data_IF_654795510908
#
_entry.id   IF_654795510908
#
_cell.length_a   1.000
_cell.length_b   1.000
_cell.length_c   1.000
_cell.angle_alpha   90.00
_cell.angle_beta   90.00
_cell.angle_gamma   90.00
#
_symmetry.space_group_name_H-M   'P 1'
#
loop_
_entity.id
_entity.type
_entity.pdbx_description
1 polymer ?
#
# COMPACT_ATOMS: atom_id res chain seq x y z
N UNK A 1 -41.50 4.75 -2.92
CA UNK A 1 -40.84 5.79 -2.37
C UNK A 1 -39.45 5.73 -3.17
N UNK A 2 -38.47 7.46 -3.13
CA UNK A 2 -37.47 7.07 -3.57
C UNK A 2 -36.02 7.48 -2.20
N UNK A 3 -35.65 5.96 -2.35
CA UNK A 3 -34.76 6.02 -2.02
C UNK A 3 -33.19 6.33 -2.11
N UNK A 4 -32.21 7.30 -1.33
CA UNK A 4 -30.86 7.70 -2.03
C UNK A 4 -30.11 6.49 -1.15
N UNK A 5 -28.83 6.64 -1.79
CA UNK A 5 -27.86 5.62 -0.98
C UNK A 5 -26.66 6.06 -1.89
N UNK A 6 -25.73 6.67 -0.68
CA UNK A 6 -24.73 6.60 -0.92
C UNK A 6 -23.66 5.77 -0.42
N UNK A 7 -22.87 5.45 -1.37
CA UNK A 7 -21.57 4.21 -0.59
C UNK A 7 -19.81 5.00 -1.02
N UNK A 8 -19.24 4.56 0.19
CA UNK A 8 -17.65 5.42 0.10
C UNK A 8 -17.08 3.82 0.29
N UNK A 9 -16.16 3.61 -0.72
CA UNK A 9 -14.87 2.28 -0.80
C UNK A 9 -13.56 3.09 -1.35
N UNK A 10 -12.89 2.19 -0.12
CA UNK A 10 -11.36 2.56 -0.23
C UNK A 10 -10.74 1.44 -1.40
N UNK A 11 -11.81 0.59 -2.45
CA UNK A 11 -11.45 -0.21 -3.61
C UNK A 11 -12.15 0.35 -4.76
N UNK A 12 -11.38 0.05 -6.00
CA UNK A 12 -11.82 0.28 -7.19
C UNK A 12 -13.25 -0.69 -7.15
N UNK A 13 -14.38 -0.57 -7.75
CA UNK A 13 -15.62 -0.83 -8.33
C UNK A 13 -14.80 -2.59 -8.78
N UNK A 14 -14.17 -2.63 -9.62
CA UNK A 14 -13.53 -3.58 -10.34
C UNK A 14 -12.53 -4.55 -9.46
N UNK A 15 -12.74 -4.13 -8.24
CA UNK A 15 -11.70 -5.13 -7.56
C UNK A 15 -12.73 -5.98 -6.66
N UNK A 16 -14.47 -5.52 -6.58
CA UNK A 16 -15.44 -5.85 -5.91
C UNK A 16 -15.45 -7.64 -6.00
N UNK A 17 -15.52 -8.06 -7.49
CA UNK A 17 -15.44 -9.45 -7.61
C UNK A 17 -14.75 -10.39 -6.51
N UNK A 18 -13.16 -9.82 -6.54
CA UNK A 18 -12.22 -10.23 -5.26
C UNK A 18 -12.69 -10.50 -3.80
N UNK A 19 -12.68 -8.92 -3.29
CA UNK A 19 -13.79 -8.77 -2.15
C UNK A 19 -14.86 -9.37 -1.80
N UNK A 20 -15.48 -9.81 -2.32
CA UNK A 20 -17.26 -10.39 -2.04
C UNK A 20 -16.31 -11.96 -2.59
N UNK A 21 -15.90 -12.39 -3.26
CA UNK A 21 -15.02 -13.66 -3.46
C UNK A 21 -15.82 -14.59 -4.84
N UNK A 22 -17.01 -13.25 -5.39
CA UNK A 22 -17.82 -13.94 -6.12
C UNK A 22 -18.21 -12.63 -7.37
N UNK A 23 -17.66 -12.76 -8.86
CA UNK A 23 -17.69 -11.67 -9.91
C UNK A 23 -19.38 -11.41 -9.89
N UNK A 24 -20.33 -12.42 -9.79
CA UNK A 24 -21.39 -12.35 -10.68
C UNK A 24 -22.63 -11.84 -9.43
N UNK A 25 -22.03 -12.10 -8.08
CA UNK A 25 -22.67 -10.97 -6.85
C UNK A 25 -22.26 -9.98 -7.11
N UNK A 26 -20.80 -9.27 -7.54
CA UNK A 26 -20.63 -8.07 -7.32
C UNK A 26 -20.99 -7.55 -8.72
N UNK A 27 -21.21 -7.78 -9.89
CA UNK A 27 -21.99 -7.58 -10.91
C UNK A 27 -23.74 -7.12 -10.85
N UNK A 28 -24.21 -8.23 -10.38
CA UNK A 28 -25.76 -8.09 -10.35
C UNK A 28 -25.70 -6.95 -8.93
N UNK A 29 -24.91 -6.60 -7.62
CA UNK A 29 -25.38 -5.48 -6.94
C UNK A 29 -24.79 -4.49 -7.81
N UNK A 30 -23.56 -4.16 -8.40
CA UNK A 30 -23.60 -2.94 -9.46
C UNK A 30 -24.97 -2.35 -10.19
N UNK A 31 -25.59 -3.66 -11.06
CA UNK A 31 -26.93 -3.43 -11.56
C UNK A 31 -27.65 -2.65 -10.96
N UNK A 32 -27.65 -3.55 -9.63
CA UNK A 32 -28.88 -2.92 -9.03
C UNK A 32 -28.53 -0.87 -8.46
N UNK A 33 -27.31 -0.75 -8.43
CA UNK A 33 -27.12 0.40 -7.49
C UNK A 33 -26.34 1.30 -8.96
N UNK A 34 -25.77 0.77 -10.08
CA UNK A 34 -25.69 1.83 -11.09
C UNK A 34 -27.39 2.23 -12.40
N UNK A 35 -28.49 1.35 -12.16
CA UNK A 35 -29.28 1.51 -12.83
C UNK A 35 -29.83 3.24 -12.58
N UNK A 36 -29.22 3.80 -12.08
CA UNK A 36 -29.52 5.31 -11.46
C UNK A 36 -28.50 6.21 -10.83
N UNK A 37 -27.50 5.59 -10.67
CA UNK A 37 -26.32 6.22 -9.78
C UNK A 37 -24.60 7.03 -10.79
N UNK A 38 -24.21 7.66 -10.34
CA UNK A 38 -22.99 8.30 -10.79
C UNK A 38 -21.64 7.65 -9.90
N UNK A 39 -20.78 6.91 -10.54
CA UNK A 39 -19.58 6.67 -9.96
C UNK A 39 -18.39 7.90 -9.64
N UNK A 40 -18.08 8.45 -8.61
CA UNK A 40 -16.80 9.23 -8.42
C UNK A 40 -16.09 8.72 -8.28
N UNK A 41 -14.75 8.31 -8.83
CA UNK A 41 -13.30 8.04 -8.42
C UNK A 41 -12.92 9.63 -7.87
N UNK A 42 -12.45 9.05 -6.25
CA UNK A 42 -11.81 9.83 -5.36
C UNK A 42 -9.96 9.47 -5.74
N UNK A 43 -9.85 10.66 -6.00
CA UNK A 43 -7.57 10.60 -6.14
C UNK A 43 -7.48 11.80 -5.57
N UNK A 44 -6.06 11.33 -4.80
CA UNK A 44 -5.37 12.41 -4.64
C UNK A 44 -4.86 11.89 -2.68
N UNK A 45 -4.01 12.53 -2.15
CA UNK A 45 -3.34 12.84 -1.37
C UNK A 45 -4.14 12.76 0.01
N UNK A 46 -4.21 11.42 1.04
CA UNK A 46 -5.34 11.79 1.80
C UNK A 46 -5.47 12.56 2.45
N UNK A 47 -6.41 13.22 2.99
CA UNK A 47 -6.70 14.68 3.86
C UNK A 47 -6.05 14.44 4.97
N UNK A 48 -6.09 13.08 5.46
CA UNK A 48 -5.64 12.97 7.08
C UNK A 48 -4.19 13.44 7.19
N UNK A 49 -3.23 13.38 5.99
CA UNK A 49 -1.67 13.46 5.58
C UNK A 49 -1.63 15.34 5.73
N UNK A 50 -2.54 15.70 5.35
CA UNK A 50 -1.90 17.51 5.02
C UNK A 50 -1.45 18.17 6.27
N UNK A 51 -1.99 17.87 7.29
CA UNK A 51 -1.41 18.89 8.82
C UNK A 51 -0.44 17.72 9.06
N UNK A 52 0.24 16.73 8.71
CA UNK A 52 1.40 15.60 9.17
C UNK A 52 2.58 16.58 8.81
N UNK A 53 3.72 17.31 9.55
CA UNK A 53 4.92 17.46 9.35
C UNK A 53 5.49 16.10 8.54
N UNK A 54 5.93 16.65 7.13
CA UNK A 54 6.82 15.65 6.37
C UNK A 54 7.22 14.54 7.27
N UNK A 55 7.24 13.30 6.58
CA UNK A 55 7.79 12.08 7.62
C UNK A 55 9.22 12.47 7.58
N UNK A 56 10.09 13.23 8.81
CA UNK A 56 11.60 13.06 8.63
C UNK A 56 12.60 11.73 8.31
N UNK A 57 13.28 12.33 7.41
CA UNK A 57 13.90 10.90 7.24
C UNK A 57 14.47 9.88 7.83
N UNK A 58 14.00 8.39 8.12
CA UNK A 58 14.70 7.76 9.18
C UNK A 58 16.26 7.54 8.92
N UNK A 59 16.63 7.94 10.37
CA UNK A 59 17.93 8.01 10.36
C UNK A 59 19.01 6.64 9.92
N UNK A 60 19.48 7.03 8.94
CA UNK A 60 20.23 5.43 7.73
C UNK A 60 20.84 4.55 8.74
N UNK A 61 20.64 3.81 8.99
CA UNK A 61 21.29 2.11 9.89
C UNK A 61 22.75 2.13 9.69
N UNK A 62 23.53 3.06 10.51
CA UNK A 62 24.87 2.76 10.50
C UNK A 62 24.79 1.36 10.69
N UNK A 63 25.49 0.88 9.89
CA UNK A 63 25.91 -0.47 9.74
C UNK A 63 27.11 -0.34 10.95
N UNK A 64 27.15 -0.88 12.10
CA UNK A 64 28.15 -1.03 13.34
C UNK A 64 28.70 -2.36 12.74
N UNK A 65 29.91 -1.91 11.77
CA UNK A 65 31.16 -3.01 11.36
C UNK A 65 31.98 -3.45 12.95
N UNK A 66 31.64 -4.62 13.16
CA UNK A 66 32.53 -5.25 14.11
C UNK A 66 33.54 -5.31 13.86
N UNK A 67 34.33 -4.77 14.76
CA UNK A 67 35.91 -4.57 14.88
C UNK A 67 36.60 -6.01 14.54
N UNK A 68 35.73 -7.35 15.22
CA UNK A 68 36.34 -8.56 14.48
C UNK A 68 36.15 -8.94 13.23
N UNK A 69 36.09 -8.45 12.61
CA UNK A 69 35.89 -8.40 10.77
C UNK A 69 37.00 -7.87 10.33
N UNK A 70 37.94 -7.25 11.03
CA UNK A 70 38.95 -6.82 10.16
C UNK A 70 40.32 -7.50 10.75
N UNK A 71 40.38 -8.36 11.44
CA UNK A 71 41.26 -9.69 11.94
C UNK A 71 41.38 -10.90 11.28
N UNK A 72 39.93 -11.19 10.51
CA UNK A 72 39.81 -12.44 9.87
C UNK A 72 40.35 -12.31 8.58
N UNK A 73 40.62 -11.44 7.95
CA UNK A 73 41.00 -10.74 6.64
C UNK A 73 42.47 -10.37 6.60
N UNK A 74 42.94 -10.52 7.92
CA UNK A 74 44.70 -10.18 7.85
C UNK A 74 45.40 -11.70 7.75
N UNK A 75 44.60 -12.53 8.13
CA UNK A 75 44.62 -13.82 8.14
C UNK A 75 44.69 -15.10 7.13
N UNK A 76 44.60 -15.28 5.69
CA UNK A 76 44.41 -15.60 4.99
C UNK A 76 44.71 -14.84 3.40
N UNK A 77 45.79 -14.21 3.56
CA UNK A 77 46.86 -13.85 2.41
C UNK A 77 48.04 -13.72 2.12
N UNK A 78 48.62 -14.75 1.92
CA UNK A 78 49.47 -14.83 0.56
C UNK A 78 51.11 -14.51 1.44
N UNK A 79 51.66 -15.36 1.34
CA UNK A 79 53.16 -15.29 0.86
C UNK A 79 54.30 -15.92 1.34
N UNK A 80 54.63 -17.21 0.94
CA UNK A 80 55.72 -17.58 1.02
C UNK A 80 57.13 -16.36 0.86
N UNK A 81 58.17 -16.54 2.21
CA UNK A 81 59.67 -16.45 1.85
C UNK A 81 60.22 -17.21 3.18
#
# INVERSE_FOLDING_TARGET
>A
MKTSIVITTNRSVAEWGEVLGDTTVAAAMLDRLLHRSVVIKLDGDSYRLRDQPRPHPKPAHRHHTNPTDATVGAAHGWGVQ
#
